data_IF_073034496240
#
_entry.id   IF_073034496240
#
_cell.length_a   1.000
_cell.length_b   1.000
_cell.length_c   1.000
_cell.angle_alpha   90.00
_cell.angle_beta   90.00
_cell.angle_gamma   90.00
#
_symmetry.space_group_name_H-M   'P 1'
#
loop_
_entity.id
_entity.type
_entity.pdbx_description
1 polymer ?
#
# COMPACT_ATOMS: atom_id res chain seq x y z
N UNK A 1 -28.41 9.85 -40.39
CA UNK A 1 -27.61 10.59 -39.21
C UNK A 1 -27.68 9.12 -38.10
N UNK A 2 -26.26 8.93 -37.65
CA UNK A 2 -25.98 8.41 -36.26
C UNK A 2 -25.87 7.02 -35.84
N UNK A 3 -25.34 6.34 -37.00
CA UNK A 3 -24.89 4.96 -36.39
C UNK A 3 -23.50 4.65 -36.51
N UNK A 4 -22.70 5.91 -35.89
CA UNK A 4 -21.68 5.98 -35.31
C UNK A 4 -21.07 5.30 -34.15
N UNK A 5 -22.29 5.57 -32.90
CA UNK A 5 -21.89 5.92 -31.70
C UNK A 5 -21.69 4.80 -31.08
N UNK A 6 -22.15 3.44 -31.70
CA UNK A 6 -22.05 1.88 -30.81
C UNK A 6 -20.55 1.34 -30.74
N UNK A 7 -20.05 1.42 -31.65
CA UNK A 7 -19.14 0.48 -31.90
C UNK A 7 -17.70 1.30 -31.30
N UNK A 8 -17.72 2.73 -30.77
CA UNK A 8 -16.83 2.96 -30.13
C UNK A 8 -16.55 3.31 -28.62
N UNK A 9 -18.05 3.00 -28.18
CA UNK A 9 -18.24 3.05 -26.66
C UNK A 9 -17.96 2.08 -26.11
N UNK A 10 -18.17 0.94 -26.85
CA UNK A 10 -17.90 -0.42 -26.21
C UNK A 10 -16.08 -0.72 -25.60
N UNK A 11 -15.43 -0.36 -26.57
CA UNK A 11 -13.86 -0.81 -26.17
C UNK A 11 -13.19 0.55 -26.32
N UNK A 12 -13.72 1.91 -26.14
CA UNK A 12 -13.38 2.77 -25.25
C UNK A 12 -13.94 2.52 -23.58
N UNK A 13 -14.96 2.06 -23.03
CA UNK A 13 -14.77 1.66 -22.04
C UNK A 13 -14.21 0.16 -21.42
N UNK A 14 -14.02 -0.59 -22.39
CA UNK A 14 -12.85 -1.57 -21.56
C UNK A 14 -11.71 -1.45 -21.69
N UNK A 15 -11.56 -0.42 -21.87
CA UNK A 15 -9.44 0.22 -21.96
C UNK A 15 -9.35 1.46 -20.76
N UNK A 16 -10.50 2.27 -20.94
CA UNK A 16 -10.52 3.28 -19.88
C UNK A 16 -10.92 3.07 -18.59
N UNK A 17 -11.50 1.78 -18.46
CA UNK A 17 -12.16 1.79 -17.06
C UNK A 17 -10.68 0.98 -16.47
N UNK A 18 -10.29 -0.37 -17.08
CA UNK A 18 -8.79 -0.66 -16.12
C UNK A 18 -7.68 0.56 -15.91
N UNK A 19 -7.41 1.16 -16.48
CA UNK A 19 -6.00 2.76 -16.80
C UNK A 19 -7.15 3.37 -15.55
N UNK A 20 -7.80 4.03 -15.37
CA UNK A 20 -8.35 4.49 -14.52
C UNK A 20 -8.54 3.52 -13.22
N UNK A 21 -8.80 2.60 -12.99
CA UNK A 21 -8.48 1.94 -11.63
C UNK A 21 -7.06 1.72 -11.36
N UNK A 22 -6.04 1.66 -12.41
CA UNK A 22 -4.81 1.48 -12.24
C UNK A 22 -4.01 2.79 -11.35
N UNK A 23 -4.75 3.91 -12.06
CA UNK A 23 -4.27 5.52 -11.73
C UNK A 23 -4.37 5.53 -10.35
N UNK A 24 -5.91 5.72 -9.84
CA UNK A 24 -6.63 5.25 -8.46
C UNK A 24 -5.91 4.08 -7.15
N UNK A 25 -5.65 3.00 -7.59
CA UNK A 25 -4.99 2.36 -6.77
C UNK A 25 -3.38 2.50 -6.71
N UNK A 26 -2.58 3.43 -8.04
CA UNK A 26 -1.62 4.07 -7.93
C UNK A 26 -1.38 5.51 -6.97
N UNK A 27 -2.40 6.27 -6.66
CA UNK A 27 -2.59 7.24 -5.60
C UNK A 27 -3.06 6.61 -4.99
N UNK A 28 -3.96 5.80 -4.23
CA UNK A 28 -3.71 4.52 -2.82
C UNK A 28 -2.38 4.18 -2.28
N UNK A 29 -1.66 3.65 -3.30
CA UNK A 29 -0.56 3.21 -2.45
C UNK A 29 0.78 4.73 -2.42
N UNK A 30 0.33 5.51 -3.47
CA UNK A 30 1.42 6.83 -3.39
C UNK A 30 1.18 7.34 -2.00
N UNK A 31 -0.31 7.28 -1.35
CA UNK A 31 -1.04 7.90 -0.41
C UNK A 31 -0.67 7.58 0.54
N UNK A 32 -0.83 6.19 0.61
CA UNK A 32 -0.07 5.40 2.16
C UNK A 32 1.13 5.39 2.28
N UNK A 33 2.39 5.32 0.57
CA UNK A 33 3.64 5.30 1.47
C UNK A 33 3.65 7.13 1.33
N UNK A 34 3.13 8.15 1.04
CA UNK A 34 3.17 9.27 1.41
C UNK A 34 2.88 9.57 2.79
N UNK A 35 2.42 9.22 3.27
CA UNK A 35 1.18 9.15 5.04
C UNK A 35 2.30 8.69 6.20
N UNK A 36 3.36 7.68 4.82
CA UNK A 36 4.01 6.68 6.21
C UNK A 36 5.33 7.21 6.12
N UNK A 37 5.39 8.20 5.28
CA UNK A 37 6.56 9.29 5.11
C UNK A 37 6.65 10.45 6.14
N UNK A 38 5.09 11.18 5.82
CA UNK A 38 5.30 12.52 7.08
C UNK A 38 5.40 11.65 8.08
N UNK A 39 5.35 10.60 8.87
CA UNK A 39 5.64 9.78 10.28
C UNK A 39 7.25 9.83 10.40
N UNK A 40 8.16 10.32 9.86
CA UNK A 40 9.63 9.56 9.08
C UNK A 40 10.74 11.25 9.33
N UNK A 41 9.43 12.57 9.35
CA UNK A 41 10.22 13.82 9.04
C UNK A 41 10.21 14.46 10.21
N UNK A 42 9.97 14.03 11.08
CA UNK A 42 10.22 15.20 12.61
C UNK A 42 10.94 14.53 13.88
N UNK A 43 11.96 13.59 13.59
CA UNK A 43 12.83 13.66 15.00
C UNK A 43 13.96 12.92 15.25
N UNK A 44 14.71 12.82 15.20
CA UNK A 44 16.37 12.74 15.51
C UNK A 44 16.43 11.85 16.62
N UNK A 45 15.52 11.41 17.53
CA UNK A 45 15.37 10.90 18.69
C UNK A 45 14.71 9.74 19.49
N UNK A 46 14.78 8.83 18.60
CA UNK A 46 13.15 7.85 18.99
C UNK A 46 13.82 6.39 18.37
N UNK A 47 14.87 5.64 18.98
CA UNK A 47 14.59 4.38 19.20
C UNK A 47 13.44 3.51 18.35
N UNK A 48 14.27 2.70 17.49
CA UNK A 48 12.65 2.19 16.58
C UNK A 48 12.45 1.42 17.32
N UNK A 49 11.25 0.77 18.25
CA UNK A 49 10.90 0.47 19.27
C UNK A 49 11.22 -1.33 18.28
N UNK A 50 11.24 -2.73 18.87
CA UNK A 50 11.66 -3.64 18.75
C UNK A 50 10.06 -3.77 17.72
N UNK A 51 8.89 -3.49 18.20
CA UNK A 51 7.35 -3.94 17.42
C UNK A 51 8.07 -2.94 16.15
N UNK A 52 8.26 -2.13 15.91
CA UNK A 52 8.27 -1.14 14.37
C UNK A 52 9.72 -2.00 13.44
N UNK A 53 10.57 -2.09 13.72
CA UNK A 53 11.63 -3.34 13.33
C UNK A 53 11.00 -4.90 13.25
N UNK A 54 10.50 -5.45 13.98
CA UNK A 54 9.29 -6.57 13.98
C UNK A 54 7.97 -6.65 12.57
N UNK A 55 7.84 -5.68 12.57
CA UNK A 55 6.52 -5.21 11.54
C UNK A 55 7.07 -5.19 9.99
N UNK A 56 8.30 -4.39 10.26
CA UNK A 56 9.16 -4.03 8.83
C UNK A 56 9.51 -5.07 8.28
N UNK A 57 10.28 -6.52 9.17
CA UNK A 57 10.94 -7.59 8.68
C UNK A 57 9.45 -8.31 8.11
N UNK A 58 8.34 -8.68 9.20
CA UNK A 58 6.64 -9.29 8.70
C UNK A 58 6.63 -8.13 7.45
N UNK A 59 6.21 -7.15 6.73
CA UNK A 59 5.87 -6.49 5.67
C UNK A 59 7.15 -6.96 4.40
N UNK A 60 7.92 -7.14 4.86
CA UNK A 60 9.47 -7.31 3.72
C UNK A 60 9.26 -9.12 3.50
N UNK A 61 8.31 -9.64 4.29
CA UNK A 61 8.37 -11.32 4.01
C UNK A 61 9.08 -12.07 4.63
N UNK A 62 10.76 -11.46 5.35
CA UNK A 62 11.69 -12.07 5.89
C UNK A 62 11.58 -13.08 7.43
N UNK A 63 9.86 -12.35 8.12
CA UNK A 63 9.57 -13.42 9.14
C UNK A 63 7.90 -14.08 8.54
N UNK A 64 7.84 -15.42 9.30
CA UNK A 64 6.48 -15.52 9.29
C UNK A 64 5.47 -14.73 10.35
N UNK A 65 4.28 -14.98 9.53
CA UNK A 65 3.25 -14.47 11.36
C UNK A 65 3.29 -15.03 12.27
N UNK A 66 3.38 -16.23 12.91
CA UNK A 66 3.81 -17.05 13.52
C UNK A 66 5.08 -16.65 14.45
N UNK A 67 6.22 -16.49 13.92
CA UNK A 67 7.32 -15.89 14.59
C UNK A 67 7.08 -14.12 14.99
N UNK A 68 6.74 -13.41 13.92
CA UNK A 68 5.68 -12.00 14.76
C UNK A 68 5.26 -12.04 15.39
N UNK A 69 4.02 -13.11 15.68
CA UNK A 69 3.17 -13.33 17.03
C UNK A 69 3.95 -13.78 18.50
N UNK A 70 4.66 -14.34 18.32
CA UNK A 70 5.96 -14.85 19.39
C UNK A 70 6.77 -13.78 19.55
N UNK A 71 7.69 -13.16 18.87
CA UNK A 71 8.10 -11.94 19.41
C UNK A 71 7.27 -10.53 19.88
N UNK A 72 6.20 -10.57 19.10
CA UNK A 72 5.07 -9.49 19.92
C UNK A 72 4.47 -9.71 21.12
N UNK A 73 4.50 -11.07 21.24
CA UNK A 73 4.17 -11.78 22.78
C UNK A 73 5.34 -11.34 24.09
N UNK A 74 6.45 -11.99 23.82
CA UNK A 74 7.87 -11.54 24.29
C UNK A 74 8.01 -10.01 24.31
N UNK A 75 7.49 -9.29 23.74
CA UNK A 75 8.00 -8.08 24.04
C UNK A 75 6.69 -7.08 24.75
N UNK A 76 5.86 -7.57 25.02
CA UNK A 76 4.83 -7.17 25.82
C UNK A 76 4.39 -7.61 27.34
N UNK A 77 5.74 -8.71 27.53
CA UNK A 77 5.77 -8.91 29.57
C UNK A 77 7.15 -7.64 30.10
#
# INVERSE_FOLDING_TARGET
MGEWGHMMGGTVMWVIFPVIVLIVLGFVIYFILQSSREKSSGSPSTMETPMDILKKRYAKGEITKEEFDRMKKDLKS
#
